data_IF_263241429288
#
_entry.id   IF_263241429288
#
_cell.length_a   1.000
_cell.length_b   1.000
_cell.length_c   1.000
_cell.angle_alpha   90.00
_cell.angle_beta   90.00
_cell.angle_gamma   90.00
#
_symmetry.space_group_name_H-M   'P 1'
#
loop_
_entity.id
_entity.type
_entity.pdbx_description
1 polymer ?
#
# COMPACT_ATOMS: atom_id res chain seq x y z
N UNK A 1 48.30 -37.49 6.28
CA UNK A 1 49.43 -37.25 7.31
C UNK A 1 50.45 -35.89 6.96
N UNK A 2 50.77 -34.92 7.14
CA UNK A 2 50.87 -34.34 8.60
C UNK A 2 51.24 -32.95 8.05
N UNK A 3 49.74 -31.56 8.57
CA UNK A 3 49.74 -30.88 9.71
C UNK A 3 50.88 -30.33 10.11
N UNK A 4 50.70 -28.72 9.46
CA UNK A 4 51.92 -27.82 10.78
C UNK A 4 51.44 -26.45 9.93
N UNK A 5 50.76 -25.32 10.11
CA UNK A 5 50.98 -24.61 11.76
C UNK A 5 51.08 -23.15 11.80
N UNK A 6 51.03 -22.53 12.63
CA UNK A 6 50.98 -21.66 13.46
C UNK A 6 51.68 -20.42 12.23
N UNK A 7 50.55 -19.16 12.26
CA UNK A 7 50.34 -18.44 13.56
C UNK A 7 51.16 -16.78 14.09
N UNK A 8 50.85 -15.68 14.01
CA UNK A 8 51.01 -14.32 14.66
C UNK A 8 50.14 -13.01 14.00
N UNK A 9 48.90 -12.97 14.56
CA UNK A 9 49.04 -11.81 15.91
C UNK A 9 49.55 -10.46 15.37
N UNK A 10 47.97 -9.51 16.04
CA UNK A 10 47.82 -8.33 16.44
C UNK A 10 49.04 -7.18 15.88
N UNK A 11 48.44 -5.95 15.77
CA UNK A 11 47.45 -4.87 16.76
C UNK A 11 47.57 -3.38 15.48
N UNK A 12 46.78 -2.73 15.60
CA UNK A 12 46.85 -1.72 16.31
C UNK A 12 45.83 -0.33 16.25
N UNK A 13 45.09 -0.08 17.16
CA UNK A 13 44.13 1.19 17.16
C UNK A 13 44.66 2.62 16.99
N UNK A 14 43.78 3.68 16.27
CA UNK A 14 44.39 5.03 16.54
C UNK A 14 42.99 5.38 16.60
N UNK A 15 42.08 5.91 18.01
CA UNK A 15 41.76 6.80 18.67
C UNK A 15 42.09 8.11 18.40
N UNK A 16 41.80 9.16 18.12
CA UNK A 16 41.73 10.71 18.07
C UNK A 16 40.48 11.58 18.86
N UNK A 17 40.12 11.60 20.29
CA UNK A 17 39.63 12.28 20.72
C UNK A 17 40.38 13.60 21.37
N UNK A 18 40.00 14.79 20.95
CA UNK A 18 40.57 15.82 21.25
C UNK A 18 39.72 17.05 21.69
N UNK A 19 39.00 17.72 23.29
CA UNK A 19 38.26 18.22 23.64
C UNK A 19 37.92 19.64 23.77
N UNK A 20 37.30 20.27 24.10
CA UNK A 20 37.38 21.88 24.77
C UNK A 20 37.76 22.90 24.29
N UNK A 21 37.60 24.50 24.01
CA UNK A 21 36.75 25.23 25.42
C UNK A 21 35.61 26.24 24.75
N UNK A 22 34.90 26.83 25.82
CA UNK A 22 33.72 27.57 26.09
C UNK A 22 34.33 29.36 25.60
N UNK A 23 33.23 30.01 25.20
CA UNK A 23 32.92 31.19 25.22
C UNK A 23 31.87 32.76 24.32
N UNK A 24 31.15 32.82 25.01
CA UNK A 24 30.87 34.31 24.94
C UNK A 24 29.50 34.56 23.60
N UNK A 25 28.25 34.89 24.30
CA UNK A 25 27.22 35.01 24.32
C UNK A 25 27.18 36.46 23.46
N UNK A 26 26.01 36.85 22.14
CA UNK A 26 25.41 37.65 22.18
C UNK A 26 25.16 38.32 20.36
N UNK A 27 24.15 37.99 19.87
CA UNK A 27 23.48 38.13 18.55
C UNK A 27 21.55 37.74 18.72
N UNK A 28 21.10 38.62 19.35
CA UNK A 28 19.83 38.93 18.90
C UNK A 28 19.89 39.05 17.44
N UNK A 29 18.72 37.56 16.94
CA UNK A 29 17.95 37.17 16.13
C UNK A 29 16.16 37.51 15.86
N UNK A 30 15.59 38.78 15.72
CA UNK A 30 14.62 39.38 15.88
C UNK A 30 13.86 37.93 15.17
N UNK A 31 12.54 37.68 15.76
CA UNK A 31 11.39 37.19 15.26
C UNK A 31 11.67 37.23 13.33
N UNK A 32 11.21 35.73 13.22
CA UNK A 32 10.09 35.60 12.13
C UNK A 32 9.96 34.01 12.43
N UNK A 33 9.26 33.67 13.93
CA UNK A 33 8.52 32.24 13.43
C UNK A 33 7.20 32.49 12.71
N UNK A 34 7.78 31.86 11.29
CA UNK A 34 6.99 31.50 10.40
C UNK A 34 5.92 30.30 11.32
N UNK A 35 4.70 31.16 11.55
CA UNK A 35 3.74 30.51 11.94
C UNK A 35 3.83 29.20 11.03
N UNK A 36 3.83 28.56 10.90
CA UNK A 36 3.22 27.08 10.42
C UNK A 36 2.10 26.67 10.50
N UNK A 37 1.53 27.71 9.48
CA UNK A 37 0.18 26.95 9.14
C UNK A 37 0.12 26.04 8.62
N UNK A 38 0.02 25.00 9.99
CA UNK A 38 -0.75 24.09 10.29
C UNK A 38 -2.13 24.42 10.17
N UNK A 39 -3.01 24.12 8.67
CA UNK A 39 -4.21 24.57 8.37
C UNK A 39 -4.40 22.93 9.28
N UNK A 40 -4.98 23.54 10.28
CA UNK A 40 -5.84 22.18 10.60
C UNK A 40 -6.02 21.80 9.60
N UNK A 41 -6.27 20.51 9.61
CA UNK A 41 -7.10 19.52 9.23
C UNK A 41 -8.58 19.12 9.95
N UNK A 42 -9.28 20.56 9.89
CA UNK A 42 -10.51 19.99 11.01
C UNK A 42 -10.85 19.15 10.65
N UNK A 43 -11.07 17.81 10.93
CA UNK A 43 -11.66 17.23 10.83
C UNK A 43 -13.29 17.74 11.08
N UNK A 44 -13.53 18.15 9.99
CA UNK A 44 -15.68 18.69 9.24
C UNK A 44 -15.90 17.12 9.39
N UNK A 45 -15.75 16.04 10.00
CA UNK A 45 -16.67 14.95 10.52
C UNK A 45 -17.87 16.31 11.24
N UNK A 46 -18.64 17.07 10.66
CA UNK A 46 -19.81 18.14 10.94
C UNK A 46 -20.57 16.71 11.68
N UNK A 47 -20.42 16.61 13.10
CA UNK A 47 -21.48 15.65 13.70
C UNK A 47 -22.64 16.48 13.41
N UNK A 48 -23.75 15.46 12.75
CA UNK A 48 -25.06 15.70 12.31
C UNK A 48 -24.91 16.22 10.94
N UNK A 49 -25.39 15.01 10.15
CA UNK A 49 -26.72 14.22 9.78
C UNK A 49 -26.44 13.28 9.58
N UNK A 50 -26.10 11.56 10.23
CA UNK A 50 -26.73 10.75 10.37
C UNK A 50 -27.99 11.14 10.63
N UNK A 51 -29.12 11.63 9.33
CA UNK A 51 -30.65 11.19 9.53
C UNK A 51 -31.11 10.17 10.09
N UNK A 52 -31.49 9.55 11.19
CA UNK A 52 -31.93 7.93 11.60
C UNK A 52 -31.72 7.28 10.34
N UNK A 53 -30.95 6.54 10.12
CA UNK A 53 -31.07 5.66 9.29
C UNK A 53 -31.36 4.66 9.39
N UNK A 54 -32.89 4.39 8.91
CA UNK A 54 -33.61 3.12 9.01
C UNK A 54 -32.45 2.05 9.47
N UNK A 55 -32.47 1.47 10.32
CA UNK A 55 -31.24 0.61 10.84
C UNK A 55 -31.45 -0.99 9.73
N UNK A 56 -32.23 -0.87 8.90
CA UNK A 56 -32.19 -1.91 7.72
C UNK A 56 -31.47 -1.21 6.56
N UNK A 57 -31.57 -0.14 6.50
CA UNK A 57 -30.50 0.69 5.44
C UNK A 57 -29.39 0.60 5.79
N UNK A 58 -28.97 0.52 7.05
CA UNK A 58 -27.19 0.74 7.59
C UNK A 58 -26.84 -0.72 7.57
N UNK A 59 -27.89 -2.11 8.14
CA UNK A 59 -27.47 -3.14 7.49
C UNK A 59 -27.10 -3.79 6.46
N UNK A 60 -28.22 -3.21 5.12
CA UNK A 60 -28.16 -3.40 3.58
C UNK A 60 -26.30 -2.48 3.19
N UNK A 61 -26.31 -1.49 3.48
CA UNK A 61 -25.23 -0.82 3.23
C UNK A 61 -23.56 -1.47 3.46
N UNK A 62 -23.56 -1.69 4.89
CA UNK A 62 -22.91 -2.52 5.45
C UNK A 62 -22.68 -4.01 4.59
N UNK A 63 -23.59 -4.69 4.18
CA UNK A 63 -23.58 -6.20 3.39
C UNK A 63 -22.98 -6.01 2.46
N UNK A 64 -23.62 -4.36 1.15
CA UNK A 64 -22.54 -4.17 0.33
C UNK A 64 -21.19 -4.14 0.15
N UNK A 65 -20.83 -3.02 0.99
CA UNK A 65 -19.36 -2.91 1.04
C UNK A 65 -18.88 -4.05 1.31
N UNK A 66 -19.45 -4.86 2.24
CA UNK A 66 -18.53 -6.07 2.90
C UNK A 66 -18.45 -6.89 1.68
N UNK A 67 -19.54 -6.87 0.65
CA UNK A 67 -19.56 -7.95 -0.85
C UNK A 67 -18.84 -7.56 -1.41
N UNK A 68 -18.16 -6.45 -1.92
CA UNK A 68 -17.41 -4.99 -2.36
C UNK A 68 -16.26 -5.73 -2.45
N UNK A 69 -15.42 -5.38 -0.92
CA UNK A 69 -14.29 -5.95 -0.14
C UNK A 69 -14.32 -7.35 -0.13
N UNK A 70 -14.76 -8.31 0.22
CA UNK A 70 -14.85 -9.66 -0.45
C UNK A 70 -14.56 -9.83 -1.72
N UNK A 71 -15.14 -9.34 -2.91
CA UNK A 71 -14.93 -9.65 -4.12
C UNK A 71 -13.70 -9.01 -4.26
N UNK A 72 -13.15 -7.92 -4.46
CA UNK A 72 -12.13 -6.86 -4.48
C UNK A 72 -10.62 -7.79 -3.99
N UNK A 73 -10.60 -8.92 -2.66
CA UNK A 73 -9.36 -9.55 -1.38
C UNK A 73 -9.87 -10.84 -2.92
N UNK A 74 -10.98 -11.45 -3.46
CA UNK A 74 -10.76 -12.48 -4.00
C UNK A 74 -10.25 -12.23 -5.74
N UNK A 75 -10.37 -11.05 -6.12
CA UNK A 75 -9.58 -10.79 -7.41
C UNK A 75 -8.09 -10.43 -7.64
N UNK A 76 -7.77 -9.79 -6.22
CA UNK A 76 -6.35 -10.17 -5.78
C UNK A 76 -6.03 -11.43 -5.77
N UNK A 77 -6.27 -11.77 -5.25
CA UNK A 77 -5.86 -13.63 -4.93
C UNK A 77 -6.03 -14.65 -6.24
N UNK A 78 -7.14 -14.14 -7.28
CA UNK A 78 -6.62 -14.48 -8.59
C UNK A 78 -5.83 -14.60 -9.22
N UNK A 79 -5.15 -13.07 -9.19
CA UNK A 79 -4.04 -12.41 -10.26
C UNK A 79 -2.73 -13.05 -9.31
N UNK A 80 -2.60 -13.11 -7.98
CA UNK A 80 -1.30 -13.74 -7.24
C UNK A 80 -1.38 -15.03 -7.56
N UNK A 81 -2.16 -15.92 -8.11
CA UNK A 81 -2.19 -17.60 -7.97
C UNK A 81 -2.54 -17.32 -9.48
N UNK A 82 -2.62 -16.45 -10.52
CA UNK A 82 -2.78 -17.37 -12.26
C UNK A 82 -1.51 -16.76 -12.78
N UNK A 83 -0.32 -17.17 -13.16
CA UNK A 83 0.69 -16.41 -13.98
C UNK A 83 0.46 -16.13 -14.81
N UNK A 84 -0.34 -16.23 -15.70
CA UNK A 84 -1.26 -15.91 -17.16
C UNK A 84 -1.61 -14.52 -16.91
N UNK A 85 -2.78 -14.85 -16.29
CA UNK A 85 -3.50 -13.38 -15.64
C UNK A 85 -2.65 -12.64 -15.30
N UNK A 86 -1.58 -12.53 -14.40
CA UNK A 86 -0.42 -11.54 -13.78
C UNK A 86 0.29 -11.09 -15.05
N UNK A 87 0.74 -12.21 -15.98
CA UNK A 87 1.31 -11.47 -17.04
C UNK A 87 0.46 -10.58 -17.83
N UNK A 88 -0.58 -10.92 -18.10
CA UNK A 88 -1.33 -10.35 -18.83
C UNK A 88 -1.92 -9.36 -18.40
N UNK A 89 -2.20 -9.18 -17.23
CA UNK A 89 -2.63 -7.67 -16.44
C UNK A 89 -1.53 -6.59 -16.43
N UNK A 90 -0.02 -7.52 -16.30
CA UNK A 90 1.34 -6.66 -16.44
C UNK A 90 1.34 -5.94 -18.31
N UNK A 91 1.15 -6.47 -18.64
CA UNK A 91 1.11 -6.09 -20.06
C UNK A 91 0.16 -5.11 -20.18
N UNK A 92 -1.49 -5.05 -19.98
CA UNK A 92 -1.91 -3.66 -19.60
C UNK A 92 -2.07 -3.01 -19.07
N UNK A 93 -1.15 -3.02 -17.66
CA UNK A 93 -0.70 -1.83 -16.93
C UNK A 93 0.39 -1.20 -18.11
N UNK A 94 0.81 -1.51 -18.85
CA UNK A 94 1.98 -0.62 -19.18
C UNK A 94 0.89 0.72 -20.15
N UNK A 95 -0.26 -0.36 -21.00
CA UNK A 95 -0.94 0.38 -21.75
C UNK A 95 -1.84 1.76 -20.95
N UNK A 96 -2.39 1.22 -20.11
CA UNK A 96 -2.84 2.04 -18.85
C UNK A 96 -1.65 3.12 -18.07
N UNK A 97 -0.59 3.13 -18.59
CA UNK A 97 0.37 3.92 -17.43
C UNK A 97 -0.06 3.62 -15.72
N UNK A 98 -0.25 2.19 -15.51
CA UNK A 98 -0.44 2.27 -14.58
C UNK A 98 0.97 1.53 -13.43
N UNK A 99 1.34 2.03 -12.82
CA UNK A 99 2.57 1.48 -11.91
C UNK A 99 2.26 0.82 -11.17
N UNK A 100 1.41 1.09 -9.81
CA UNK A 100 0.93 0.54 -8.75
C UNK A 100 0.53 -1.13 -9.18
N UNK A 101 1.17 -2.05 -8.29
CA UNK A 101 0.05 -3.53 -8.25
C UNK A 101 -0.75 -3.51 -7.20
N UNK A 102 -1.87 -3.99 -7.44
CA UNK A 102 -2.50 -4.53 -6.49
C UNK A 102 -2.32 -5.56 -5.61
N UNK A 103 -2.66 -4.91 -4.36
CA UNK A 103 -2.05 -5.69 -2.88
C UNK A 103 -3.13 -6.03 -1.79
N UNK A 104 -3.56 -6.92 -1.27
CA UNK A 104 -4.07 -7.50 -0.12
C UNK A 104 -4.07 -6.79 0.90
N UNK A 105 -5.23 -6.63 1.11
CA UNK A 105 -5.45 -5.61 2.74
C UNK A 105 -4.47 -6.37 3.47
N UNK A 106 -3.93 -6.21 4.77
CA UNK A 106 -3.19 -6.75 5.68
C UNK A 106 -3.53 -6.32 7.40
N UNK A 107 -4.25 -7.13 8.34
CA UNK A 107 -4.74 -6.52 10.05
C UNK A 107 -3.21 -6.02 10.47
N UNK A 108 -2.05 -6.13 10.38
CA UNK A 108 -1.13 -5.09 11.00
C UNK A 108 -1.01 -3.54 10.61
N UNK A 109 -1.37 -3.24 9.10
CA UNK A 109 -1.25 -2.16 8.78
C UNK A 109 -3.21 -1.38 8.28
N UNK A 110 -3.08 -0.86 9.52
CA UNK A 110 -4.45 -0.09 9.72
C UNK A 110 -4.95 0.77 8.22
N UNK A 111 -4.15 1.18 7.63
CA UNK A 111 -4.46 1.52 6.11
C UNK A 111 -4.64 0.98 4.91
N UNK A 112 -4.50 -0.67 5.04
CA UNK A 112 -4.52 -0.98 4.26
C UNK A 112 -5.62 -1.49 3.57
N UNK A 113 -6.81 -1.45 3.62
CA UNK A 113 -8.00 -1.11 3.34
C UNK A 113 -8.03 -0.16 2.15
N UNK A 114 -7.98 0.99 2.61
CA UNK A 114 -7.77 2.01 1.84
C UNK A 114 -7.08 1.81 0.34
N UNK A 115 -5.77 1.68 0.72
CA UNK A 115 -5.04 1.10 0.12
C UNK A 115 -5.62 0.01 -1.50
N UNK A 116 -6.38 -0.82 -0.70
CA UNK A 116 -7.08 -2.25 -1.45
C UNK A 116 -8.38 -1.53 -2.52
N UNK A 117 -8.80 -0.86 -1.97
CA UNK A 117 -10.18 0.08 -2.32
C UNK A 117 -9.11 0.86 -3.56
N UNK A 118 -8.45 2.04 -3.61
CA UNK A 118 -7.85 3.11 -4.02
C UNK A 118 -7.06 2.21 -5.37
N UNK A 119 -6.00 0.99 -5.27
CA UNK A 119 -5.59 0.09 -5.74
C UNK A 119 -7.01 -0.23 -7.45
N UNK A 120 -8.26 -0.80 -6.51
CA UNK A 120 -9.25 -1.44 -7.26
C UNK A 120 -9.90 -0.42 -8.26
N UNK A 121 -9.85 0.95 -7.68
CA UNK A 121 -10.31 2.41 -8.73
C UNK A 121 -9.45 2.39 -9.91
N UNK A 122 -8.20 2.75 -9.40
CA UNK A 122 -7.14 2.17 -10.56
C UNK A 122 -6.88 1.15 -11.67
N UNK A 123 -7.40 0.34 -11.38
CA UNK A 123 -7.81 -0.75 -11.79
C UNK A 123 -8.49 -1.08 -13.06
N UNK A 124 -9.93 -0.40 -12.31
CA UNK A 124 -11.34 -0.09 -12.99
C UNK A 124 -11.12 -0.89 -14.35
N UNK A 125 -10.28 0.04 -15.40
CA UNK A 125 -9.90 -0.08 -16.64
C UNK A 125 -9.32 -1.28 -17.09
N UNK A 126 -8.62 -2.03 -16.35
CA UNK A 126 -7.90 -3.19 -16.64
C UNK A 126 -8.89 -4.23 -16.26
N UNK A 127 -9.53 -4.43 -15.52
CA UNK A 127 -10.46 -5.76 -15.18
C UNK A 127 -11.77 -5.19 -15.80
N UNK A 128 -12.49 -4.56 -16.62
CA UNK A 128 -13.21 -3.98 -17.74
C UNK A 128 -12.77 -4.91 -18.77
N UNK A 129 -11.25 -4.72 -19.51
CA UNK A 129 -10.39 -5.09 -20.49
C UNK A 129 -10.35 -6.31 -20.20
N UNK A 130 -9.85 -7.13 -19.07
CA UNK A 130 -9.63 -8.78 -18.39
C UNK A 130 -11.12 -9.51 -18.62
N UNK A 131 -12.18 -8.91 -18.45
CA UNK A 131 -13.36 -9.08 -18.72
C UNK A 131 -13.95 -9.53 -19.96
N UNK A 132 -13.50 -8.57 -21.12
CA UNK A 132 -14.06 -8.58 -22.30
C UNK A 132 -13.11 -9.97 -23.01
N UNK A 133 -12.06 -9.67 -22.36
CA UNK A 133 -10.83 -10.68 -23.07
C UNK A 133 -11.03 -12.35 -21.99
N UNK A 134 -11.41 -12.47 -21.48
CA UNK A 134 -11.50 -13.68 -20.48
C UNK A 134 -11.42 -15.11 -21.08
N UNK A 135 -12.16 -14.86 -22.22
CA UNK A 135 -12.08 -16.61 -22.98
C UNK A 135 -11.11 -16.46 -24.28
N UNK A 136 -10.18 -15.37 -24.12
CA UNK A 136 -9.14 -15.33 -25.29
C UNK A 136 -7.57 -15.37 -24.36
N UNK A 137 -7.37 -14.83 -23.19
CA UNK A 137 -6.78 -15.20 -22.09
C UNK A 137 -5.79 -16.50 -22.00
N UNK A 138 -6.43 -17.63 -22.33
CA UNK A 138 -6.25 -19.09 -22.06
C UNK A 138 -6.28 -19.30 -20.83
N UNK A 139 -7.47 -18.91 -19.99
CA UNK A 139 -7.64 -19.02 -18.43
C UNK A 139 -8.71 -20.20 -18.19
N UNK A 140 -8.15 -21.22 -17.44
CA UNK A 140 -9.41 -22.31 -17.08
C UNK A 140 -10.30 -22.33 -16.61
N UNK A 141 -11.35 -22.98 -16.56
CA UNK A 141 -13.00 -22.89 -16.59
C UNK A 141 -13.00 -22.42 -15.13
N UNK A 142 -12.69 -22.93 -14.01
CA UNK A 142 -13.04 -21.88 -12.48
C UNK A 142 -12.50 -20.64 -12.60
N UNK A 143 -11.01 -20.31 -12.98
CA UNK A 143 -10.70 -19.03 -13.20
C UNK A 143 -11.62 -17.79 -13.98
N UNK A 144 -11.99 -18.69 -15.28
CA UNK A 144 -12.85 -17.50 -15.88
C UNK A 144 -14.37 -17.51 -14.90
N UNK A 145 -15.00 -18.49 -14.88
CA UNK A 145 -16.03 -18.25 -13.85
C UNK A 145 -15.85 -17.47 -12.43
N UNK A 146 -14.77 -17.38 -11.55
CA UNK A 146 -14.42 -16.52 -10.81
C UNK A 146 -13.86 -15.03 -11.45
N UNK A 147 -13.62 -15.16 -12.34
CA UNK A 147 -13.49 -13.57 -12.87
C UNK A 147 -15.32 -13.24 -13.48
N UNK A 148 -15.53 -13.84 -13.93
CA UNK A 148 -17.38 -13.47 -14.38
C UNK A 148 -18.30 -12.90 -12.67
N UNK A 149 -17.85 -13.77 -11.58
CA UNK A 149 -18.21 -13.00 -10.64
C UNK A 149 -17.65 -11.77 -10.03
N UNK A 150 -16.60 -11.39 -10.38
CA UNK A 150 -16.11 -9.72 -9.53
C UNK A 150 -17.00 -9.03 -10.43
#
# INVERSE_FOLDING_TARGET
>A
MIASSDQSLLTTNQNCNINHADAGVSGVSTDEESDEFIMDIMDNWSIDIIEYMDPSAYDSIQQHIGNVMKKSRSFVKLINKSSILMNHISNIKKHFKINRSLQLDCKSRWNSSYHLVEGMLMYKKIIYKINSEKYDIGLNKKQTTKLSLI
#
